data_IF_856312540414
#
_entry.id   IF_856312540414
#
_cell.length_a   1.000
_cell.length_b   1.000
_cell.length_c   1.000
_cell.angle_alpha   90.00
_cell.angle_beta   90.00
_cell.angle_gamma   90.00
#
_symmetry.space_group_name_H-M   'P 1'
#
loop_
_entity.id
_entity.type
_entity.pdbx_description
1 polymer ?
#
# COMPACT_ATOMS: atom_id res chain seq x y z
N UNK A 1 -26.86 19.81 2.61
CA UNK A 1 -26.96 19.00 3.92
C UNK A 1 -26.77 16.87 3.51
N UNK A 2 -26.77 17.06 2.32
CA UNK A 2 -26.37 15.51 2.26
C UNK A 2 -25.15 15.42 1.87
N UNK A 3 -24.26 16.08 0.93
CA UNK A 3 -23.14 16.01 1.18
C UNK A 3 -22.17 15.47 2.51
N UNK A 4 -22.06 16.39 3.65
CA UNK A 4 -22.33 16.25 4.85
C UNK A 4 -22.29 14.76 5.27
N UNK A 5 -23.44 14.48 5.61
CA UNK A 5 -23.46 13.01 5.92
C UNK A 5 -22.74 11.58 5.00
N UNK A 6 -23.10 11.81 3.92
CA UNK A 6 -22.45 11.10 3.26
C UNK A 6 -20.59 11.19 3.15
N UNK A 7 -19.78 12.19 3.29
CA UNK A 7 -18.36 12.13 4.21
C UNK A 7 -18.08 11.28 5.29
N UNK A 8 -19.30 11.87 6.71
CA UNK A 8 -19.01 11.63 7.67
C UNK A 8 -19.35 9.63 7.52
N UNK A 9 -20.10 9.29 6.97
CA UNK A 9 -20.40 7.60 6.82
C UNK A 9 -19.41 7.10 6.07
N UNK A 10 -18.67 7.49 5.27
CA UNK A 10 -17.35 7.11 4.26
C UNK A 10 -15.98 7.13 5.23
N UNK A 11 -16.19 8.25 6.31
CA UNK A 11 -14.76 8.24 6.69
C UNK A 11 -14.97 7.07 8.10
N UNK A 12 -16.28 7.15 8.62
CA UNK A 12 -16.49 6.07 9.64
C UNK A 12 -16.07 4.47 9.21
N UNK A 13 -16.89 4.50 7.96
CA UNK A 13 -16.22 2.59 7.04
C UNK A 13 -14.78 2.72 6.69
N UNK A 14 -14.16 3.97 6.67
CA UNK A 14 -12.59 4.14 6.74
C UNK A 14 -11.96 3.59 7.72
N UNK A 15 -12.77 4.25 8.94
CA UNK A 15 -11.57 4.07 10.12
C UNK A 15 -12.39 2.80 10.15
N UNK A 16 -13.08 1.75 9.97
CA UNK A 16 -13.37 0.55 10.43
C UNK A 16 -13.08 -0.22 9.90
N UNK A 17 -12.67 -0.45 7.89
CA UNK A 17 -11.91 -0.82 7.40
C UNK A 17 -10.62 -0.86 7.67
N UNK A 18 -9.75 0.25 8.57
CA UNK A 18 -8.25 0.61 8.72
C UNK A 18 -8.05 0.22 10.16
N UNK A 19 -9.24 0.13 10.80
CA UNK A 19 -9.16 -1.24 12.05
C UNK A 19 -9.00 -2.44 12.00
N UNK A 20 -10.57 -2.94 11.44
CA UNK A 20 -10.56 -4.51 10.46
C UNK A 20 -9.13 -5.28 10.68
N UNK A 21 -8.90 -4.33 9.00
CA UNK A 21 -7.37 -4.73 8.74
C UNK A 21 -6.45 -4.93 9.44
N UNK A 22 -5.86 -4.08 10.54
CA UNK A 22 -4.80 -3.81 11.40
C UNK A 22 -5.51 -5.07 12.08
N UNK A 23 -6.46 -5.42 13.04
CA UNK A 23 -6.90 -6.63 13.81
C UNK A 23 -6.50 -7.79 12.69
N UNK A 24 -7.42 -7.85 11.66
CA UNK A 24 -7.09 -9.67 10.94
C UNK A 24 -5.14 -9.30 10.37
N UNK A 25 -4.46 -8.52 10.26
CA UNK A 25 -3.01 -8.80 10.30
C UNK A 25 -2.47 -9.22 11.60
N UNK A 26 -2.63 -8.72 12.67
CA UNK A 26 -2.10 -8.54 14.18
C UNK A 26 -2.51 -10.29 14.45
N UNK A 27 -3.38 -10.61 13.92
CA UNK A 27 -4.04 -12.01 14.73
C UNK A 27 -3.83 -13.46 13.54
N UNK A 28 -3.13 -12.52 12.10
CA UNK A 28 -2.61 -13.98 11.06
C UNK A 28 -3.39 -14.32 10.37
N UNK A 29 -4.99 -13.49 10.51
CA UNK A 29 -6.25 -14.26 9.15
C UNK A 29 -6.31 -13.79 8.28
N UNK A 30 -5.56 -12.39 8.03
CA UNK A 30 -5.19 -11.87 6.37
C UNK A 30 -4.05 -12.32 6.12
N UNK A 31 -4.72 -13.07 4.54
CA UNK A 31 -4.03 -14.41 3.45
C UNK A 31 -3.13 -13.10 2.37
N UNK A 32 -1.99 -13.09 2.77
CA UNK A 32 -0.94 -12.31 1.84
C UNK A 32 -0.60 -13.41 0.63
N UNK A 33 -0.64 -14.59 0.51
CA UNK A 33 -0.61 -15.93 -0.57
C UNK A 33 -2.03 -15.56 -0.74
N UNK A 34 -1.83 -15.16 -2.20
CA UNK A 34 -3.63 -15.49 -3.53
C UNK A 34 -3.04 -16.23 -4.59
N UNK A 35 -4.09 -17.32 -4.48
CA UNK A 35 -4.62 -18.68 -5.61
C UNK A 35 -3.74 -18.06 -6.88
N UNK A 36 -3.37 -17.27 -7.47
CA UNK A 36 -2.67 -16.62 -8.78
C UNK A 36 -1.03 -16.66 -8.53
N UNK A 37 -0.82 -16.38 -6.76
CA UNK A 37 0.53 -16.21 -6.71
C UNK A 37 1.28 -18.09 -6.74
N UNK A 38 0.55 -18.76 -6.39
CA UNK A 38 0.65 -20.25 -5.89
C UNK A 38 0.62 -21.19 -7.42
N UNK A 39 -0.17 -20.54 -8.16
CA UNK A 39 -0.27 -21.47 -9.31
C UNK A 39 1.03 -20.93 -10.08
N UNK A 40 1.34 -19.63 -10.10
CA UNK A 40 2.92 -19.15 -11.07
C UNK A 40 3.65 -19.05 -10.42
N UNK A 41 3.75 -19.54 -9.04
CA UNK A 41 5.02 -19.89 -7.95
C UNK A 41 5.99 -18.40 -7.75
N UNK A 42 5.17 -17.24 -8.39
CA UNK A 42 5.79 -15.86 -8.38
C UNK A 42 5.13 -15.11 -7.55
N UNK A 43 5.56 -14.03 -6.90
CA UNK A 43 5.23 -13.42 -5.74
C UNK A 43 4.92 -11.57 -6.23
N UNK A 44 4.43 -10.89 -6.60
CA UNK A 44 4.30 -9.25 -6.44
C UNK A 44 4.42 -8.94 -5.48
N UNK A 45 5.52 -8.16 -5.18
CA UNK A 45 5.20 -7.22 -3.98
C UNK A 45 4.86 -5.58 -4.30
N UNK A 46 3.56 -5.85 -4.32
CA UNK A 46 3.08 -4.39 -4.72
C UNK A 46 3.64 -3.25 -3.98
N UNK A 47 4.66 -2.45 -4.09
CA UNK A 47 4.51 -0.50 -3.93
C UNK A 47 3.32 -0.19 -4.00
N UNK A 48 2.78 0.83 -3.50
CA UNK A 48 1.61 1.63 -3.55
C UNK A 48 2.15 2.98 -5.08
N UNK A 49 1.39 3.15 -5.97
CA UNK A 49 1.81 4.08 -6.47
C UNK A 49 3.14 3.72 -7.68
N UNK A 50 3.16 2.71 -7.81
CA UNK A 50 4.31 1.78 -8.33
C UNK A 50 3.74 1.09 -10.02
N UNK A 51 2.54 1.54 -10.03
CA UNK A 51 1.46 0.78 -11.91
C UNK A 51 1.12 -0.62 -10.84
N UNK A 52 1.22 -1.21 -9.52
CA UNK A 52 0.94 -2.45 -9.63
C UNK A 52 -0.63 -2.85 -10.07
N UNK A 53 -1.63 -2.05 -10.36
CA UNK A 53 -2.64 -2.80 -10.57
C UNK A 53 -2.68 -3.52 -12.29
N UNK A 54 -2.14 -2.53 -13.04
CA UNK A 54 -1.55 -3.25 -13.92
C UNK A 54 -0.91 -4.22 -14.42
N UNK A 55 0.13 -4.25 -13.66
CA UNK A 55 0.97 -5.18 -13.89
C UNK A 55 0.49 -6.46 -12.77
N UNK A 56 -0.64 -6.52 -11.92
CA UNK A 56 -1.11 -7.73 -11.32
C UNK A 56 -1.97 -8.20 -12.75
N UNK A 57 -3.02 -7.70 -13.41
CA UNK A 57 -3.36 -7.81 -14.34
C UNK A 57 -2.79 -8.61 -15.71
N UNK A 58 -1.65 -7.63 -15.70
CA UNK A 58 -1.07 -8.02 -16.89
C UNK A 58 -0.73 -10.00 -16.52
N UNK A 59 0.64 -10.07 -15.51
CA UNK A 59 0.63 -11.15 -15.23
C UNK A 59 0.13 -12.40 -14.59
N UNK A 60 -1.18 -12.04 -13.47
CA UNK A 60 -1.98 -12.71 -13.11
C UNK A 60 -3.47 -12.73 -13.58
N UNK A 61 -3.67 -12.38 -14.35
CA UNK A 61 -5.46 -12.05 -15.37
C UNK A 61 -6.34 -11.78 -13.70
N UNK A 62 -5.57 -10.81 -12.68
CA UNK A 62 -6.52 -10.55 -11.54
C UNK A 62 -6.01 -9.05 -11.18
N UNK A 63 -7.27 -7.84 -11.24
CA UNK A 63 -7.26 -6.96 -11.11
C UNK A 63 -7.65 -6.30 -9.54
N UNK A 64 -6.99 -7.82 -8.51
CA UNK A 64 -6.97 -7.39 -6.95
C UNK A 64 -5.37 -7.25 -6.74
N UNK A 65 -5.24 -5.86 -6.08
CA UNK A 65 -4.09 -5.83 -5.73
C UNK A 65 -4.03 -5.74 -4.00
N UNK A 66 -3.11 -6.20 -3.14
CA UNK A 66 -2.77 -5.74 -1.99
C UNK A 66 -1.67 -5.04 -1.82
N UNK A 67 -1.32 -3.82 -0.29
CA UNK A 67 -0.04 -3.31 -0.09
C UNK A 67 0.90 -4.21 0.67
N UNK A 68 1.48 -5.48 0.43
CA UNK A 68 1.99 -6.90 1.23
C UNK A 68 3.50 -6.28 1.65
N UNK A 69 3.96 -6.39 2.60
CA UNK A 69 5.15 -6.06 2.64
C UNK A 69 6.57 -7.69 2.74
N UNK A 70 7.60 -7.79 2.28
CA UNK A 70 8.28 -8.85 2.08
C UNK A 70 7.84 -9.59 3.37
N UNK A 71 8.26 -8.63 4.95
CA UNK A 71 7.66 -9.57 5.98
C UNK A 71 6.56 -10.41 5.98
N UNK A 72 5.42 -9.46 5.62
CA UNK A 72 3.98 -10.21 5.76
C UNK A 72 4.07 -11.88 5.16
N UNK A 73 4.92 -11.72 3.59
CA UNK A 73 5.01 -13.24 3.41
C UNK A 73 5.17 -13.94 4.09
N UNK A 74 6.96 -13.78 4.04
CA UNK A 74 7.78 -14.60 5.26
C UNK A 74 7.08 -15.28 6.86
N UNK A 75 6.40 -14.09 6.88
CA UNK A 75 5.55 -14.15 8.40
C UNK A 75 4.62 -15.46 7.98
N UNK A 76 4.09 -15.35 6.80
CA UNK A 76 2.46 -16.39 6.48
C UNK A 76 3.10 -17.48 6.02
N UNK A 77 4.01 -17.93 5.48
CA UNK A 77 4.88 -19.02 4.86
C UNK A 77 6.42 -19.16 4.30
N UNK A 78 7.22 -19.51 5.41
CA UNK A 78 8.56 -18.54 5.20
C UNK A 78 9.07 -20.14 4.20
N UNK A 79 8.43 -20.95 3.66
CA UNK A 79 8.69 -22.02 2.62
C UNK A 79 8.61 -21.39 1.21
N UNK A 80 7.35 -21.02 0.85
CA UNK A 80 6.88 -20.38 0.40
C UNK A 80 7.36 -18.90 -0.56
N UNK A 81 7.94 -18.12 0.92
CA UNK A 81 8.62 -16.69 0.43
C UNK A 81 10.04 -17.12 -0.05
N UNK A 82 10.59 -18.15 0.61
CA UNK A 82 12.15 -18.76 0.23
C UNK A 82 11.69 -19.25 -1.39
N UNK A 83 10.55 -20.43 -2.00
CA UNK A 83 10.63 -20.69 -2.72
C UNK A 83 10.57 -20.12 -4.38
N UNK A 84 9.23 -19.12 -3.82
CA UNK A 84 8.88 -18.67 -4.63
C UNK A 84 9.28 -17.43 -5.49
N UNK A 85 9.23 -16.79 -7.13
CA UNK A 85 10.76 -15.88 -7.52
C UNK A 85 9.67 -14.92 -7.06
N UNK A 86 9.85 -13.61 -6.54
CA UNK A 86 9.52 -12.41 -5.84
C UNK A 86 10.08 -10.89 -6.68
N UNK A 87 8.83 -10.35 -7.25
CA UNK A 87 9.55 -9.07 -7.67
C UNK A 87 8.59 -7.94 -7.32
N UNK A 88 9.39 -6.93 -7.41
CA UNK A 88 8.71 -5.58 -7.03
C UNK A 88 8.74 -4.79 -8.48
N UNK A 89 7.97 -3.69 -8.31
CA UNK A 89 8.41 -1.93 -9.06
C UNK A 89 8.27 -1.05 -8.27
N UNK A 90 9.73 0.03 -8.41
CA UNK A 90 9.98 0.98 -7.51
C UNK A 90 9.54 2.08 -8.93
N UNK A 91 9.42 3.35 -8.44
CA UNK A 91 9.07 4.50 -8.72
C UNK A 91 10.35 5.63 -8.20
N UNK A 92 10.31 6.63 -9.07
CA UNK A 92 11.08 7.59 -8.48
C UNK A 92 10.59 8.17 -7.19
N UNK A 93 11.08 8.70 -6.02
CA UNK A 93 10.18 9.27 -4.68
C UNK A 93 9.71 9.68 -4.99
N UNK A 94 10.19 10.97 -5.15
CA UNK A 94 9.40 12.75 -5.62
C UNK A 94 8.09 12.28 -6.57
N UNK A 95 8.11 11.62 -7.62
CA UNK A 95 6.92 11.55 -8.25
C UNK A 95 5.87 10.06 -7.88
N UNK A 96 6.58 9.42 -7.18
CA UNK A 96 5.69 8.60 -6.23
C UNK A 96 4.79 9.46 -5.61
N UNK A 97 5.27 9.82 -4.42
CA UNK A 97 5.03 10.92 -3.81
C UNK A 97 3.71 12.03 -4.25
N UNK A 98 4.05 12.71 -5.16
CA UNK A 98 3.59 13.49 -5.90
C UNK A 98 2.05 12.39 -5.91
N UNK A 99 2.20 11.11 -6.82
CA UNK A 99 1.21 10.40 -7.12
C UNK A 99 0.39 10.03 -6.03
N UNK A 100 0.86 9.90 -4.87
CA UNK A 100 0.56 9.45 -3.55
C UNK A 100 -0.86 10.57 -3.43
N UNK A 101 -0.19 11.86 -2.75
CA UNK A 101 -0.98 13.00 -2.54
C UNK A 101 -1.99 13.33 -3.36
N UNK A 102 -1.76 13.39 -4.97
CA UNK A 102 -2.77 13.14 -5.76
C UNK A 102 -3.84 12.81 -5.94
N UNK A 103 -2.97 11.66 -5.55
CA UNK A 103 -4.52 10.48 -5.91
C UNK A 103 -5.85 10.65 -4.11
N UNK A 104 -4.71 10.22 -3.40
CA UNK A 104 -6.03 10.90 -2.37
C UNK A 104 -6.24 12.32 -2.25
N UNK A 105 -5.66 13.46 -2.50
CA UNK A 105 -6.47 14.59 -2.64
C UNK A 105 -7.42 14.42 -3.08
N UNK A 106 -8.03 13.25 -4.44
CA UNK A 106 -9.22 13.84 -4.88
C UNK A 106 -9.79 12.39 -4.25
N UNK A 107 -9.58 11.78 -3.74
CA UNK A 107 -10.95 10.89 -2.68
C UNK A 107 -10.19 9.93 -2.63
N UNK A 108 -9.07 9.22 -3.29
CA UNK A 108 -9.01 7.98 -3.68
C UNK A 108 -10.45 7.42 -4.77
N UNK A 109 -10.14 5.59 -3.80
CA UNK A 109 -10.89 4.87 -4.88
C UNK A 109 -11.81 4.07 -3.85
N UNK A 110 -11.34 4.16 -2.02
CA UNK A 110 -12.05 3.26 -1.07
C UNK A 110 -12.28 4.22 0.00
N UNK A 111 -12.90 3.66 0.65
CA UNK A 111 -13.54 4.67 2.40
C UNK A 111 -11.47 4.78 2.97
N UNK A 112 -11.05 3.39 2.63
CA UNK A 112 -9.77 3.74 3.83
C UNK A 112 -8.91 5.08 2.88
N UNK A 113 -9.13 5.08 1.70
CA UNK A 113 -8.46 6.17 0.93
C UNK A 113 -8.91 7.17 1.10
N UNK A 114 -10.19 7.59 1.85
CA UNK A 114 -11.23 8.46 1.95
C UNK A 114 -10.66 9.34 3.69
N UNK A 115 -10.10 7.80 4.18
CA UNK A 115 -9.66 7.94 5.61
C UNK A 115 -8.38 8.23 5.89
N UNK A 116 -7.66 8.31 4.70
CA UNK A 116 -6.37 8.91 4.65
C UNK A 116 -5.65 10.26 4.21
N UNK A 117 -6.84 10.70 3.08
CA UNK A 117 -7.35 12.19 2.69
C UNK A 117 -7.59 13.30 3.85
N UNK A 118 -8.76 12.73 4.63
CA UNK A 118 -8.99 13.57 5.44
C UNK A 118 -8.31 13.81 6.97
N UNK A 119 -7.49 12.67 7.32
CA UNK A 119 -6.64 12.61 8.49
C UNK A 119 -5.05 13.04 7.88
N UNK A 120 -4.51 12.84 6.90
CA UNK A 120 -3.09 13.71 6.03
C UNK A 120 -3.17 14.32 5.01
N UNK A 121 -4.24 14.59 4.70
CA UNK A 121 -3.84 15.06 3.06
C UNK A 121 -5.11 16.65 3.09
N UNK A 122 -6.20 16.71 3.32
CA UNK A 122 -7.16 17.61 2.95
C UNK A 122 -6.76 18.76 3.60
N UNK A 123 -6.03 18.91 4.78
CA UNK A 123 -6.01 20.63 5.65
C UNK A 123 -4.46 21.00 4.80
N UNK A 124 -4.02 20.86 4.07
CA UNK A 124 -2.58 20.92 3.35
C UNK A 124 -3.25 21.83 2.15
N UNK A 125 -3.13 22.65 1.60
CA UNK A 125 -3.49 23.66 0.75
C UNK A 125 -2.46 23.53 -0.52
N UNK A 126 -1.44 22.88 -0.80
CA UNK A 126 -0.61 22.34 -1.83
C UNK A 126 0.10 21.15 -1.49
N UNK A 127 1.21 20.58 -2.50
CA UNK A 127 1.69 19.66 -2.59
C UNK A 127 3.11 19.89 -1.66
N UNK A 128 3.70 21.18 -1.57
CA UNK A 128 5.10 21.15 -1.00
C UNK A 128 4.51 22.01 0.32
N UNK A 129 3.70 22.38 0.95
CA UNK A 129 3.11 22.66 2.38
C UNK A 129 2.28 21.25 2.54
N UNK A 130 2.00 20.28 1.96
CA UNK A 130 2.20 18.55 2.77
C UNK A 130 3.44 18.25 2.76
N UNK A 131 4.33 18.40 1.93
CA UNK A 131 5.73 17.86 2.17
C UNK A 131 6.41 18.45 3.09
N UNK A 132 6.27 19.39 3.30
CA UNK A 132 7.10 20.39 4.46
C UNK A 132 6.50 20.37 5.86
N UNK A 133 5.33 19.82 5.66
CA UNK A 133 4.39 19.95 7.31
C UNK A 133 3.60 18.75 7.43
N UNK A 134 3.88 17.53 6.69
CA UNK A 134 3.07 16.76 6.50
C UNK A 134 3.41 15.34 6.56
N UNK A 135 4.16 15.37 5.66
CA UNK A 135 4.72 14.11 4.92
C UNK A 135 5.61 13.08 6.25
N UNK A 136 6.00 13.99 6.78
CA UNK A 136 6.49 12.85 8.03
C UNK A 136 5.36 12.38 9.08
N UNK A 137 4.43 13.24 9.90
CA UNK A 137 3.56 13.02 10.06
C UNK A 137 2.34 11.67 9.47
N UNK A 138 2.50 11.40 8.18
CA UNK A 138 2.19 10.22 7.90
C UNK A 138 2.34 9.02 7.48
N UNK A 139 4.14 9.33 7.25
CA UNK A 139 4.70 8.28 7.24
C UNK A 139 4.93 7.88 8.70
N UNK A 140 5.09 8.57 9.60
CA UNK A 140 5.61 7.84 11.23
C UNK A 140 4.10 7.12 11.76
N UNK A 141 2.85 7.47 11.16
CA UNK A 141 1.37 6.93 11.25
C UNK A 141 1.11 5.86 10.07
N UNK A 142 2.22 5.34 9.47
CA UNK A 142 2.43 4.05 8.58
C UNK A 142 0.79 4.28 6.99
N UNK A 143 1.36 5.54 7.05
CA UNK A 143 0.12 6.01 5.81
C UNK A 143 0.82 5.07 4.70
N UNK A 144 -0.18 4.01 3.82
CA UNK A 144 0.78 2.93 3.22
C UNK A 144 1.22 3.44 1.54
N UNK A 145 0.41 4.47 1.55
CA UNK A 145 0.94 4.92 0.25
C UNK A 145 2.18 6.09 0.61
N UNK A 146 2.69 6.38 1.61
CA UNK A 146 3.77 6.86 2.12
C UNK A 146 4.53 6.23 2.53
N UNK A 147 4.91 5.11 3.28
CA UNK A 147 5.78 4.16 3.42
C UNK A 147 6.63 4.30 2.44
N UNK A 148 7.72 4.15 2.78
CA UNK A 148 9.22 4.01 1.93
C UNK A 148 9.18 3.20 1.26
N UNK A 149 9.49 2.66 -0.06
CA UNK A 149 9.90 2.11 -0.80
C UNK A 149 10.69 1.03 -0.45
N UNK A 150 11.49 1.23 0.29
CA UNK A 150 12.63 0.11 0.82
C UNK A 150 11.78 -0.65 1.73
N UNK A 151 11.05 -0.50 2.54
CA UNK A 151 9.96 -1.11 3.85
C UNK A 151 9.57 -2.24 3.21
N UNK A 152 9.45 -2.36 1.73
CA UNK A 152 8.19 -3.18 1.13
C UNK A 152 9.29 -4.51 0.87
N UNK A 153 10.46 -4.23 0.62
CA UNK A 153 11.57 -5.02 -0.20
C UNK A 153 12.59 -5.44 0.53
N UNK A 154 13.44 -4.86 1.30
CA UNK A 154 14.22 -4.66 1.96
C UNK A 154 14.38 -5.09 3.56
N UNK A 155 15.15 -5.77 4.14
CA UNK A 155 14.87 -5.90 5.43
C UNK A 155 15.68 -4.83 6.58
N UNK A 156 15.85 -5.01 7.74
CA UNK A 156 16.24 -4.09 8.56
C UNK A 156 17.29 -3.26 8.70
N UNK A 157 18.47 -4.17 8.11
CA UNK A 157 20.00 -3.92 7.35
C UNK A 157 20.24 -3.61 6.00
N UNK A 158 19.20 -3.17 5.23
CA UNK A 158 18.94 -2.74 4.04
C UNK A 158 19.06 -3.61 2.70
N UNK A 159 19.20 -5.44 3.43
CA UNK A 159 19.32 -6.06 1.83
C UNK A 159 17.58 -6.22 1.57
N UNK A 160 18.33 -6.50 -0.34
CA UNK A 160 16.96 -6.71 -0.87
C UNK A 160 16.42 -8.03 -0.57
N UNK A 161 15.55 -8.38 -0.67
CA UNK A 161 14.80 -9.83 0.01
C UNK A 161 14.17 -10.09 -1.57
N UNK A 162 14.00 -9.55 -2.92
CA UNK A 162 13.24 -9.80 -3.72
C UNK A 162 14.52 -10.47 -4.65
N UNK A 163 13.87 -11.09 -5.68
CA UNK A 163 14.76 -11.60 -6.68
C UNK A 163 14.67 -10.59 -7.90
N UNK A 164 13.75 -9.73 -7.90
CA UNK A 164 14.14 -8.46 -9.18
C UNK A 164 13.11 -7.26 -8.78
N UNK A 165 13.93 -6.37 -9.14
CA UNK A 165 13.18 -4.75 -8.65
C UNK A 165 13.18 -4.27 -10.11
N UNK A 166 12.00 -3.93 -10.88
CA UNK A 166 11.75 -2.72 -11.76
C UNK A 166 11.90 -1.52 -11.58
N UNK A 167 11.48 -0.93 -12.63
CA UNK A 167 11.95 0.66 -12.46
C UNK A 167 10.27 1.05 -13.63
#
# INVERSE_FOLDING_TARGET
>A
MFFRGYETIMNLLGSYHFYRLRVTKTLGLYKHYRACFDRNKCVFIHIPKCGGISLVEAVYGDSRSQHSTWRDFLIEDPIKFDSYFKFAFTRDPVNRCYSAYTYLKRGGRTPLDLYWNDRYIKKYSSFDDFVLRGLEGAIANSAEHFIPQHKFICDDAGKVLVDFVGR
#
